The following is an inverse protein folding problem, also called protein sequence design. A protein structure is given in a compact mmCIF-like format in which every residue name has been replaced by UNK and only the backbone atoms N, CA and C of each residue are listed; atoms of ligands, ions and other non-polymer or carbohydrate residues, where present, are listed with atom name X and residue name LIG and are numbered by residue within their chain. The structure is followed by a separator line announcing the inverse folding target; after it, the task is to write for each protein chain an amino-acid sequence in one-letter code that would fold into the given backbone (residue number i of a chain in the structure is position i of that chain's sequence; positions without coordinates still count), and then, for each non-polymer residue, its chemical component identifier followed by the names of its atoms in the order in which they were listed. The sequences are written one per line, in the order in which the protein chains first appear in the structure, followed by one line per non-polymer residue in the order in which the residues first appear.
data_IF_789211635999
#
_entry.id   IF_789211635999
#
_cell.length_a   1.000
_cell.length_b   1.000
_cell.length_c   1.000
_cell.angle_alpha   90.00
_cell.angle_beta   90.00
_cell.angle_gamma   90.00
#
_symmetry.space_group_name_H-M   'P 1'
#
loop_
_entity.id
_entity.type
_entity.pdbx_description
1 polymer ?
#
# COMPACT_ATOMS: atom_id res chain seq x y z
N UNK A 1 -32.05 -5.93 -1.05
CA UNK A 1 -31.55 -7.03 -0.69
C UNK A 1 -30.07 -6.59 -0.60
N UNK A 2 -29.14 -6.08 0.75
CA UNK A 2 -28.16 -5.87 0.36
C UNK A 2 -27.27 -7.24 1.56
N UNK A 3 -26.52 -7.98 0.89
CA UNK A 3 -26.10 -8.90 1.50
C UNK A 3 -24.50 -8.58 1.65
N UNK A 4 -24.41 -8.11 2.90
CA UNK A 4 -23.26 -7.99 3.52
C UNK A 4 -22.40 -9.51 4.18
N UNK A 5 -21.42 -9.94 3.20
CA UNK A 5 -20.86 -11.34 3.57
C UNK A 5 -19.99 -10.48 4.26
N UNK A 6 -19.41 -11.05 6.05
CA UNK A 6 -18.63 -11.12 6.60
C UNK A 6 -17.60 -12.16 6.50
N UNK A 7 -16.84 -12.82 5.64
CA UNK A 7 -16.30 -13.31 6.05
C UNK A 7 -14.72 -13.58 5.41
N UNK A 8 -13.56 -13.33 5.98
CA UNK A 8 -12.86 -14.22 7.07
C UNK A 8 -11.97 -12.93 8.13
N UNK A 9 -12.03 -13.18 9.34
CA UNK A 9 -11.00 -12.75 10.16
C UNK A 9 -9.45 -11.80 9.59
N UNK A 10 -9.69 -10.86 8.79
CA UNK A 10 -8.56 -10.37 8.41
C UNK A 10 -7.78 -9.97 9.74
N UNK A 11 -7.21 -10.62 10.59
CA UNK A 11 -6.51 -10.14 11.91
C UNK A 11 -5.50 -9.30 11.43
N UNK A 12 -5.22 -8.01 10.89
CA UNK A 12 -4.33 -7.27 10.58
C UNK A 12 -2.97 -7.69 11.00
N UNK A 13 -2.31 -7.75 9.82
CA UNK A 13 -0.74 -7.54 9.84
C UNK A 13 -0.43 -8.21 7.86
N UNK A 14 -1.81 -8.34 7.13
CA UNK A 14 -1.07 -9.67 5.87
C UNK A 14 -0.95 -9.15 4.76
N UNK A 15 0.85 -8.65 4.65
CA UNK A 15 0.98 -8.53 2.95
C UNK A 15 0.53 -10.00 1.69
N UNK A 16 -0.29 -10.54 2.12
CA UNK A 16 -0.99 -11.65 1.71
C UNK A 16 -1.84 -11.75 1.66
N UNK A 17 -2.40 -11.90 0.30
CA UNK A 17 -4.47 -11.55 -0.30
C UNK A 17 -4.39 -13.19 -0.57
N UNK A 18 -5.35 -13.96 -0.19
CA UNK A 18 -6.12 -15.00 -0.48
C UNK A 18 -7.80 -14.97 -0.92
N UNK A 19 -8.16 -15.08 -2.01
CA UNK A 19 -9.41 -15.13 -1.94
C UNK A 19 -10.47 -16.54 -2.93
N UNK A 20 -9.32 -17.53 -2.91
CA UNK A 20 -9.60 -18.67 -3.63
C UNK A 20 -10.06 -18.81 -5.13
N UNK A 21 -9.95 -17.42 -5.86
CA UNK A 21 -10.34 -17.15 -7.14
C UNK A 21 -9.33 -16.83 -8.24
N UNK A 22 -8.35 -15.56 -7.49
CA UNK A 22 -7.31 -15.20 -8.20
C UNK A 22 -5.64 -15.53 -8.06
N UNK A 23 -5.62 -16.66 -6.91
CA UNK A 23 -4.09 -17.64 -6.20
C UNK A 23 -4.28 -16.68 -4.96
N UNK A 24 -2.47 -16.94 -5.23
CA UNK A 24 -2.07 -16.03 -3.32
C UNK A 24 -1.31 -14.70 -4.12
N UNK A 25 -1.39 -13.87 -3.53
CA UNK A 25 -0.57 -12.46 -3.58
C UNK A 25 0.24 -12.19 -2.43
N UNK A 26 1.84 -12.30 -2.31
CA UNK A 26 2.61 -12.28 -1.21
C UNK A 26 3.28 -11.00 -1.36
N UNK A 27 3.07 -9.46 -1.00
CA UNK A 27 3.88 -8.68 -0.57
C UNK A 27 4.94 -8.85 0.13
N UNK A 28 5.16 -9.47 1.18
CA UNK A 28 6.40 -9.87 2.03
C UNK A 28 7.48 -9.38 1.47
N UNK A 29 7.60 -10.00 0.27
CA UNK A 29 9.49 -9.49 -0.29
C UNK A 29 9.16 -8.91 -1.22
N UNK A 30 7.83 -7.81 -1.27
CA UNK A 30 8.45 -6.31 -2.21
C UNK A 30 8.81 -5.72 -1.01
N UNK A 31 8.68 -5.54 0.32
CA UNK A 31 8.20 -4.48 1.53
C UNK A 31 9.57 -5.04 2.02
N UNK A 32 10.27 -3.36 2.57
CA UNK A 32 11.87 -3.67 2.96
C UNK A 32 11.26 -3.46 4.79
N UNK A 33 12.19 -4.61 5.40
CA UNK A 33 11.50 -4.86 6.76
C UNK A 33 12.70 -3.85 7.89
N UNK A 34 13.98 -2.93 7.31
CA UNK A 34 14.64 -2.20 7.60
C UNK A 34 13.97 -0.72 8.22
N UNK A 35 12.80 -0.08 7.91
CA UNK A 35 12.07 1.16 8.64
C UNK A 35 12.63 1.74 7.52
N UNK A 36 12.95 1.64 6.12
CA UNK A 36 12.99 2.70 5.08
C UNK A 36 12.23 2.12 3.88
N UNK A 37 11.93 2.77 3.15
CA UNK A 37 10.79 2.62 1.82
C UNK A 37 11.34 1.95 0.65
N UNK A 38 10.55 0.96 0.10
CA UNK A 38 11.27 -0.10 -0.74
C UNK A 38 11.40 0.82 -1.75
N UNK A 39 10.57 1.73 -2.31
CA UNK A 39 9.94 2.52 -3.26
C UNK A 39 10.57 4.37 -2.77
N UNK A 40 11.51 4.73 -2.66
CA UNK A 40 12.11 5.92 -2.31
C UNK A 40 11.97 7.32 -3.28
N UNK A 41 11.08 7.84 -3.11
CA UNK A 41 11.21 9.45 -3.98
C UNK A 41 11.08 9.23 -5.10
N UNK A 42 9.75 8.46 -5.53
CA UNK A 42 9.47 7.84 -7.02
C UNK A 42 8.76 9.72 -7.87
N UNK A 43 9.40 10.08 -8.27
CA UNK A 43 8.89 11.41 -8.93
C UNK A 43 7.58 11.10 -9.52
N UNK A 44 6.52 12.30 -9.52
CA UNK A 44 5.33 12.12 -10.55
C UNK A 44 5.28 14.24 -10.32
N UNK A 45 5.04 14.35 -11.57
CA UNK A 45 5.07 15.79 -11.57
C UNK A 45 6.07 16.97 -10.96
N UNK A 46 5.77 17.62 -9.90
CA UNK A 46 6.24 18.23 -8.81
C UNK A 46 6.13 17.17 -7.20
N UNK A 47 6.26 16.17 -7.39
CA UNK A 47 5.85 15.34 -5.97
C UNK A 47 7.04 14.19 -6.05
N UNK A 48 7.31 13.83 -4.96
CA UNK A 48 7.98 12.94 -4.20
C UNK A 48 7.08 12.25 -4.40
N UNK A 49 7.62 10.83 -4.05
CA UNK A 49 6.21 9.74 -3.25
C UNK A 49 6.86 8.21 -2.92
N UNK A 50 7.28 8.31 -1.39
CA UNK A 50 8.02 6.95 -1.21
C UNK A 50 7.10 5.68 -0.40
N UNK A 51 6.96 4.66 -0.78
CA UNK A 51 5.68 3.45 -0.38
C UNK A 51 6.71 2.42 0.11
N UNK A 52 6.33 1.50 0.97
CA UNK A 52 6.53 0.60 1.01
C UNK A 52 5.50 -0.66 1.60
N UNK A 53 5.01 -1.32 0.43
CA UNK A 53 4.07 -2.35 0.93
C UNK A 53 4.96 -3.23 2.55
N UNK A 54 3.41 -3.71 3.13
CA UNK A 54 3.82 -4.44 3.94
C UNK A 54 4.54 -3.98 5.63
N UNK A 55 5.51 -2.74 5.58
CA UNK A 55 5.71 -2.41 6.70
C UNK A 55 6.17 -0.97 6.73
N UNK A 56 5.99 -0.79 7.77
CA UNK A 56 5.94 0.85 8.24
C UNK A 56 7.27 1.55 7.78
N UNK A 57 7.55 2.40 7.64
CA UNK A 57 9.05 3.52 7.68
C UNK A 57 8.71 4.78 8.36
N UNK A 58 9.79 5.61 8.38
CA UNK A 58 10.30 6.81 8.88
C UNK A 58 11.15 7.67 7.75
N UNK A 59 10.58 8.63 7.53
CA UNK A 59 11.70 9.67 6.93
C UNK A 59 11.66 11.05 7.99
N UNK A 60 11.35 11.53 7.17
CA UNK A 60 10.87 13.50 7.71
C UNK A 60 9.67 13.51 8.41
N UNK A 61 9.96 14.48 9.56
CA UNK A 61 8.06 14.66 10.31
C UNK A 61 7.39 15.49 9.08
N UNK A 62 6.63 15.17 8.92
CA UNK A 62 5.72 14.12 9.43
C UNK A 62 5.35 12.84 9.15
N UNK A 63 6.44 12.50 8.90
CA UNK A 63 6.20 10.71 8.03
C UNK A 63 6.87 9.93 9.07
N UNK A 64 6.21 8.89 9.97
CA UNK A 64 6.16 8.17 11.20
C UNK A 64 6.00 7.20 11.07
N UNK A 65 6.55 5.56 10.86
CA UNK A 65 5.60 4.44 10.81
C UNK A 65 4.54 4.87 10.09
N UNK A 66 4.82 5.56 8.76
CA UNK A 66 3.68 5.52 7.27
C UNK A 66 4.04 4.21 6.39
N UNK A 67 2.79 3.81 5.93
CA UNK A 67 3.30 3.14 4.62
C UNK A 67 3.57 3.55 3.11
N UNK A 68 2.76 5.19 3.26
CA UNK A 68 3.01 6.04 2.12
C UNK A 68 3.28 7.68 2.75
N UNK A 69 4.31 8.18 1.71
CA UNK A 69 4.30 9.24 2.60
C UNK A 69 4.96 10.31 0.78
N UNK A 70 4.42 11.71 0.79
CA UNK A 70 4.73 12.67 -0.53
C UNK A 70 5.33 13.81 -0.21
N UNK A 71 6.08 14.60 -1.05
CA UNK A 71 7.03 15.18 -0.50
C UNK A 71 6.97 16.03 -1.79
N UNK A 72 6.53 17.45 -1.03
CA UNK A 72 6.62 18.56 -2.79
C UNK A 72 7.21 20.01 -1.76
N UNK A 73 8.45 20.13 -2.15
CA UNK A 73 9.11 20.88 -2.22
C UNK A 73 9.95 20.62 -0.31
N UNK A 74 9.24 21.88 0.59
CA UNK A 74 9.56 21.54 1.56
C UNK A 74 8.60 20.82 2.74
N UNK A 75 7.22 20.83 1.92
CA UNK A 75 6.21 20.33 2.69
C UNK A 75 6.25 18.97 2.65
N UNK A 76 6.13 17.95 3.58
CA UNK A 76 5.46 17.10 3.90
C UNK A 76 4.50 16.40 4.21
N UNK A 77 3.79 15.15 3.81
CA UNK A 77 2.70 14.47 3.51
C UNK A 77 2.31 13.18 4.09
N UNK A 78 1.80 12.89 5.10
CA UNK A 78 1.32 11.30 5.35
C UNK A 78 0.62 11.13 4.51
N UNK A 79 0.30 10.09 3.64
CA UNK A 79 -0.81 9.55 2.55
C UNK A 79 -1.24 8.28 3.12
N UNK A 80 -0.84 7.35 3.91
CA UNK A 80 -1.32 6.09 4.14
C UNK A 80 -0.41 5.41 5.62
N UNK A 81 -1.31 4.99 6.30
CA UNK A 81 -0.71 3.78 7.65
C UNK A 81 -0.25 2.62 7.31
N UNK A 82 0.69 2.12 7.79
CA UNK A 82 0.91 0.39 7.58
C UNK A 82 -0.17 0.06 8.04
N UNK A 83 -1.37 0.29 8.31
CA UNK A 83 -2.54 -0.55 8.25
C UNK A 83 -2.89 -0.09 6.81
N UNK A 84 -2.88 -1.83 6.36
CA UNK A 84 -3.88 -1.58 5.11
C UNK A 84 -5.19 -1.61 5.42
N UNK A 85 -6.32 -0.99 4.46
CA UNK A 85 -7.39 -0.72 5.06
C UNK A 85 -8.54 -1.76 4.26
N UNK A 86 -7.91 -2.19 2.81
CA UNK A 86 -8.54 -3.31 2.44
C UNK A 86 -7.84 -3.58 1.00
N UNK A 87 -7.97 -4.67 0.70
CA UNK A 87 -7.30 -5.28 -0.85
C UNK A 87 -8.53 -5.28 -1.64
N UNK A 88 -8.49 -4.71 -2.80
CA UNK A 88 -9.48 -4.93 -3.59
C UNK A 88 -8.91 -5.68 -4.83
N UNK A 89 -9.98 -7.14 -5.76
CA UNK A 89 -9.56 -7.37 -7.00
C UNK A 89 -10.69 -7.28 -7.51
N UNK A 90 -10.60 -7.00 -9.10
CA UNK A 90 -11.80 -6.78 -10.05
C UNK A 90 -11.88 -7.91 -11.14
N UNK A 91 -12.94 -8.06 -11.43
CA UNK A 91 -13.19 -8.94 -12.11
C UNK A 91 -12.09 -9.39 -13.61
N UNK A 92 -11.25 -7.84 -13.98
CA UNK A 92 -9.94 -8.52 -15.25
C UNK A 92 -9.06 -9.12 -14.23
N UNK A 93 -8.65 -9.13 -12.60
CA UNK A 93 -7.52 -9.59 -12.07
C UNK A 93 -7.03 -8.41 -11.92
N UNK A 94 -6.85 -6.77 -11.84
CA UNK A 94 -6.38 -5.84 -11.28
C UNK A 94 -6.54 -6.08 -9.91
N UNK A 95 -5.45 -5.22 -9.36
CA UNK A 95 -5.06 -5.68 -7.50
C UNK A 95 -5.23 -4.36 -6.73
N UNK A 96 -5.79 -3.99 -6.68
CA UNK A 96 -5.42 -2.45 -5.50
C UNK A 96 -5.70 -2.43 -4.20
N UNK A 97 -4.74 -2.37 -3.77
CA UNK A 97 -4.75 -1.59 -2.29
C UNK A 97 -4.84 -0.49 -1.82
N UNK A 98 -6.05 -0.24 -0.91
CA UNK A 98 -6.08 1.19 0.00
C UNK A 98 -5.22 1.49 1.11
N UNK A 99 -4.86 2.52 0.80
CA UNK A 99 -4.00 3.04 2.74
C UNK A 99 -4.71 4.13 2.67
N UNK A 100 -5.34 4.56 4.45
CA UNK A 100 -5.88 5.39 4.61
C UNK A 100 -4.96 6.55 5.88
N UNK A 101 -5.44 7.49 5.80
CA UNK A 101 -4.68 8.27 7.28
C UNK A 101 -5.24 9.44 6.94
N UNK A 102 -5.99 9.68 8.49
CA UNK A 102 -6.98 11.27 8.66
C UNK A 102 -8.17 10.88 7.50
N UNK A 103 -8.23 11.83 6.96
CA UNK A 103 -9.06 12.04 5.64
C UNK A 103 -8.91 11.88 4.46
N UNK A 104 -7.82 11.66 4.22
CA UNK A 104 -6.69 10.86 3.11
C UNK A 104 -7.20 9.48 2.31
N UNK A 105 -6.76 8.85 1.24
CA UNK A 105 -6.71 7.78 0.61
C UNK A 105 -5.46 7.71 -0.15
N UNK A 106 -5.18 6.49 -0.08
CA UNK A 106 -3.87 6.48 -1.16
C UNK A 106 -4.16 5.08 -1.84
N UNK A 107 -4.83 4.75 -3.22
CA UNK A 107 -4.82 3.58 -3.78
C UNK A 107 -3.91 3.43 -4.87
N UNK A 108 -3.28 2.25 -4.35
CA UNK A 108 -1.82 1.01 -5.38
C UNK A 108 -2.35 0.27 -5.88
N UNK A 109 -2.43 0.61 -7.45
CA UNK A 109 -3.04 -0.78 -8.27
C UNK A 109 -1.59 -1.32 -8.44
N UNK A 110 -1.86 -2.59 -8.35
CA UNK A 110 -0.33 -3.73 -8.60
C UNK A 110 -1.03 -4.47 -10.05
N UNK A 111 0.28 -3.80 -10.98
CA UNK A 111 0.53 -4.23 -12.20
C UNK A 111 1.38 -5.99 -11.94
N UNK A 112 1.19 -7.04 -12.57
CA UNK A 112 1.69 -8.31 -13.14
C UNK A 112 2.63 -7.72 -14.16
N UNK A 113 4.09 -7.88 -13.80
CA UNK A 113 4.93 -8.06 -14.93
C UNK A 113 5.67 -9.20 -15.38
N UNK A 114 6.01 -9.78 -16.25
CA UNK A 114 7.39 -11.12 -16.57
C UNK A 114 8.29 -10.56 -15.99
N UNK A 115 8.48 -9.34 -16.80
CA UNK A 115 10.03 -8.77 -16.96
C UNK A 115 9.91 -7.10 -16.24
N UNK A 116 10.70 -7.01 -15.46
CA UNK A 116 10.89 -5.46 -14.93
C UNK A 116 12.64 -4.66 -15.43
N UNK A 117 11.80 -3.91 -16.58
CA UNK A 117 12.86 -3.09 -17.57
C UNK A 117 13.29 -2.27 -16.27
#
# INVERSE_FOLDING_TARGET
NISIEYKNNLTKKDCTYNDGRFGNIDLSRVGLKQGIPAFRHVPKDLYFYSYNPCYAFSEEPPCTDVAIFEKNGSAYYNLGMNSIVSWSITVDGKVTLVYSVLNRQTIVNLECRDEID
#
